data_IF_272306476481
#
_entry.id   IF_272306476481
#
_cell.length_a   1.000
_cell.length_b   1.000
_cell.length_c   1.000
_cell.angle_alpha   90.00
_cell.angle_beta   90.00
_cell.angle_gamma   90.00
#
_symmetry.space_group_name_H-M   'P 1'
#
loop_
_entity.id
_entity.type
_entity.pdbx_description
1 polymer ?
#
# COMPACT_ATOMS: atom_id res chain seq x y z
N UNK A 1 -10.78 21.60 -0.53
CA UNK A 1 -10.51 21.55 0.75
C UNK A 1 -11.02 20.17 0.45
N UNK A 2 -10.09 19.02 -0.15
CA UNK A 2 -10.44 17.64 -0.18
C UNK A 2 -9.35 16.52 0.65
N UNK A 3 -9.93 16.18 1.70
CA UNK A 3 -9.43 15.68 2.85
C UNK A 3 -10.23 15.10 3.27
N UNK A 4 -10.41 13.87 3.60
CA UNK A 4 -11.14 13.34 4.70
C UNK A 4 -10.39 12.37 5.49
N UNK A 5 -10.67 12.88 6.74
CA UNK A 5 -9.82 12.64 8.01
C UNK A 5 -9.97 11.34 8.56
N UNK A 6 -8.44 10.61 8.53
CA UNK A 6 -8.29 9.08 8.94
C UNK A 6 -9.16 8.33 10.04
N UNK A 7 -9.67 9.38 10.98
CA UNK A 7 -10.91 9.10 11.52
C UNK A 7 -12.22 8.74 11.43
N UNK A 8 -12.68 9.35 9.95
CA UNK A 8 -14.06 9.46 10.18
C UNK A 8 -14.51 7.62 9.00
N UNK A 9 -16.02 7.28 10.08
CA UNK A 9 -16.02 6.06 9.67
C UNK A 9 -16.50 5.70 8.51
N UNK A 10 -16.65 6.96 7.81
CA UNK A 10 -16.83 7.31 5.92
C UNK A 10 -15.62 7.12 4.72
N UNK A 11 -14.68 7.68 5.57
CA UNK A 11 -13.72 8.41 4.72
C UNK A 11 -13.07 7.02 4.20
N UNK A 12 -12.64 5.88 4.95
CA UNK A 12 -12.06 4.55 4.16
C UNK A 12 -12.81 4.00 2.81
N UNK A 13 -13.61 4.58 3.38
CA UNK A 13 -15.24 3.84 2.19
C UNK A 13 -14.97 4.76 0.58
N UNK A 14 -14.85 6.28 1.36
CA UNK A 14 -15.01 7.10 -0.06
C UNK A 14 -13.40 6.73 -0.76
N UNK A 15 -12.40 6.78 0.22
CA UNK A 15 -11.39 6.49 -0.54
C UNK A 15 -11.16 4.89 -1.67
N UNK A 16 -11.91 4.23 -0.87
CA UNK A 16 -11.71 2.95 -1.22
C UNK A 16 -12.56 2.72 -3.04
N UNK A 17 -13.71 3.55 -2.64
CA UNK A 17 -14.48 3.67 -4.23
C UNK A 17 -13.89 4.46 -5.04
N UNK A 18 -13.32 5.52 -4.12
CA UNK A 18 -12.51 6.75 -5.35
C UNK A 18 -11.68 6.29 -6.29
N UNK A 19 -10.44 4.87 -5.66
CA UNK A 19 -9.40 4.17 -5.82
C UNK A 19 -9.86 3.23 -6.62
N UNK A 20 -10.90 2.58 -6.53
CA UNK A 20 -11.58 1.77 -7.25
C UNK A 20 -12.21 2.17 -8.88
N UNK A 21 -12.42 3.60 -9.02
CA UNK A 21 -13.12 4.55 -9.66
C UNK A 21 -11.69 4.72 -10.84
N UNK A 22 -10.57 5.44 -10.23
CA UNK A 22 -9.33 5.38 -11.12
C UNK A 22 -8.67 4.33 -11.43
N UNK A 23 -9.00 2.75 -10.56
CA UNK A 23 -8.48 1.60 -11.26
C UNK A 23 -9.19 1.38 -12.51
N UNK A 24 -10.62 1.03 -12.49
CA UNK A 24 -11.35 0.93 -13.80
C UNK A 24 -11.25 2.41 -14.91
N UNK A 25 -10.98 3.27 -14.46
CA UNK A 25 -10.72 4.09 -15.58
C UNK A 25 -9.45 4.69 -16.19
N UNK A 26 -8.21 4.85 -15.44
CA UNK A 26 -7.04 5.35 -15.77
C UNK A 26 -6.18 3.92 -14.99
N UNK A 27 -5.83 3.13 -14.89
CA UNK A 27 -5.36 1.92 -14.29
C UNK A 27 -5.29 0.95 -15.01
N UNK A 28 -6.62 1.12 -15.69
CA UNK A 28 -7.51 -0.76 -16.23
C UNK A 28 -5.76 -1.40 -17.44
N UNK A 29 -5.27 -0.54 -17.93
CA UNK A 29 -4.24 -0.67 -19.12
C UNK A 29 -3.06 -1.20 -18.65
N UNK A 30 -2.70 -0.01 -17.27
CA UNK A 30 -1.01 -0.73 -16.41
C UNK A 30 -1.57 -1.83 -15.34
N UNK A 31 -2.76 -2.07 -14.97
CA UNK A 31 -2.57 -3.08 -14.28
C UNK A 31 -3.04 -4.26 -14.99
N UNK A 32 -3.44 -4.30 -16.70
CA UNK A 32 -3.77 -5.34 -17.42
C UNK A 32 -1.82 -6.06 -17.76
N UNK A 33 -0.89 -5.14 -17.67
CA UNK A 33 0.31 -5.23 -17.77
C UNK A 33 1.27 -5.64 -16.89
N UNK A 34 0.29 -5.58 -15.27
CA UNK A 34 0.93 -6.14 -14.18
C UNK A 34 0.86 -7.79 -13.84
N UNK A 35 2.28 -8.35 -13.49
CA UNK A 35 2.32 -9.53 -13.11
C UNK A 35 1.37 -10.08 -11.51
N UNK A 36 1.18 -9.12 -11.13
CA UNK A 36 -0.09 -8.86 -9.99
C UNK A 36 -0.41 -7.70 -9.54
N UNK A 37 -1.33 -7.61 -9.20
CA UNK A 37 -2.23 -6.24 -8.72
C UNK A 37 -2.37 -6.27 -7.22
N UNK A 38 -2.62 -6.29 -6.07
CA UNK A 38 -3.12 -5.62 -5.14
C UNK A 38 -3.06 -4.42 -4.21
N UNK A 39 -4.67 -4.02 -3.68
CA UNK A 39 -4.78 -2.91 -3.04
C UNK A 39 -5.37 -3.13 -1.48
N UNK A 40 -4.62 -1.99 -1.06
CA UNK A 40 -5.51 -1.50 0.72
C UNK A 40 -5.52 -0.21 0.99
N UNK A 41 -6.66 -0.01 0.79
CA UNK A 41 -7.31 1.65 0.18
C UNK A 41 -6.90 2.46 -0.25
N UNK A 42 -5.34 2.52 0.12
CA UNK A 42 -4.67 3.60 -0.74
C UNK A 42 -3.56 3.06 -0.93
N UNK A 43 -3.16 1.74 -0.42
CA UNK A 43 -1.75 0.90 -0.30
C UNK A 43 -1.80 0.62 -1.91
N UNK A 44 -1.23 0.27 -2.69
CA UNK A 44 -0.86 -0.92 -3.66
C UNK A 44 0.40 -1.37 -3.97
N UNK A 45 0.25 -2.56 -3.85
CA UNK A 45 1.61 -3.41 -4.30
C UNK A 45 1.28 -4.02 -5.50
N UNK A 46 2.24 -4.34 -6.27
CA UNK A 46 2.02 -5.00 -7.64
C UNK A 46 3.88 -5.52 -8.14
N UNK A 47 3.39 -6.42 -8.69
CA UNK A 47 4.63 -7.13 -9.44
C UNK A 47 5.01 -6.93 -11.14
N UNK A 48 6.30 -6.47 -11.13
CA UNK A 48 6.67 -5.89 -12.70
C UNK A 48 7.47 -6.41 -13.23
N UNK A 49 7.94 -6.33 -14.42
CA UNK A 49 9.24 -7.25 -15.00
C UNK A 49 10.14 -6.18 -14.56
N UNK A 50 11.37 -6.39 -14.80
CA UNK A 50 12.39 -5.60 -14.06
C UNK A 50 12.76 -4.86 -15.19
N UNK A 51 12.20 -5.11 -16.43
CA UNK A 51 12.35 -3.94 -17.42
C UNK A 51 11.21 -2.71 -17.65
N UNK A 52 10.36 -2.91 -16.35
CA UNK A 52 9.30 -1.21 -16.03
C UNK A 52 9.79 -0.40 -15.59
N UNK A 53 9.46 0.51 -16.22
CA UNK A 53 10.10 2.08 -15.70
C UNK A 53 9.53 2.58 -14.67
N UNK A 54 9.77 2.25 -13.52
CA UNK A 54 8.94 2.66 -12.19
C UNK A 54 8.85 4.39 -12.05
N UNK A 55 9.86 4.98 -12.20
CA UNK A 55 9.27 6.16 -12.43
C UNK A 55 8.41 6.72 -13.13
N UNK A 56 8.28 6.36 -14.93
CA UNK A 56 7.78 6.75 -15.70
C UNK A 56 6.36 6.18 -15.15
N UNK A 57 6.05 4.86 -14.72
CA UNK A 57 4.62 4.66 -13.60
C UNK A 57 4.02 5.28 -13.03
N UNK A 58 5.07 6.32 -12.04
CA UNK A 58 4.40 6.64 -10.98
C UNK A 58 4.31 8.49 -11.35
N UNK A 59 5.03 8.91 -12.44
CA UNK A 59 4.51 10.08 -13.02
C UNK A 59 3.21 10.08 -13.35
N UNK A 60 3.11 8.60 -14.75
CA UNK A 60 2.16 8.56 -15.01
C UNK A 60 0.40 8.49 -14.18
N UNK A 61 0.47 7.56 -12.94
CA UNK A 61 -0.48 7.64 -12.03
C UNK A 61 -0.16 9.00 -11.41
N UNK A 62 0.91 9.72 -10.98
CA UNK A 62 0.21 11.38 -10.66
C UNK A 62 0.03 12.07 -11.41
N UNK A 63 0.01 11.78 -12.75
CA UNK A 63 -1.00 12.42 -13.62
C UNK A 63 -2.39 12.72 -13.81
N UNK A 64 -2.73 11.55 -13.07
CA UNK A 64 -4.54 11.28 -13.11
C UNK A 64 -5.44 12.58 -12.89
N UNK A 65 -5.07 12.73 -11.26
CA UNK A 65 -5.77 13.26 -10.29
C UNK A 65 -4.20 14.82 -9.55
N UNK A 66 -4.57 15.63 -9.81
CA UNK A 66 -3.74 16.61 -9.33
C UNK A 66 -3.69 16.46 -7.45
N UNK A 67 -4.95 16.38 -6.93
CA UNK A 67 -4.94 15.43 -5.40
C UNK A 67 -4.43 14.60 -5.04
N UNK A 68 -3.96 13.63 -5.77
CA UNK A 68 -3.08 12.00 -5.77
C UNK A 68 -1.69 12.48 -5.99
N UNK A 69 -1.19 12.03 -5.22
CA UNK A 69 0.32 11.63 -4.97
C UNK A 69 1.32 10.48 -4.26
N UNK A 70 1.13 9.61 -5.33
CA UNK A 70 1.99 8.48 -4.98
C UNK A 70 3.34 8.78 -4.78
N UNK A 71 3.87 7.55 -3.88
CA UNK A 71 5.57 7.54 -4.09
C UNK A 71 5.37 6.11 -4.28
N UNK A 72 6.21 5.58 -5.07
CA UNK A 72 7.24 4.06 -5.22
C UNK A 72 8.12 3.15 -4.09
N UNK A 73 7.77 2.60 -3.80
CA UNK A 73 8.87 1.43 -2.70
C UNK A 73 9.52 0.50 -3.65
N UNK A 74 10.74 0.67 -4.45
CA UNK A 74 10.96 -0.93 -5.01
C UNK A 74 11.99 -1.81 -4.02
N UNK A 75 11.69 -3.65 -4.50
CA UNK A 75 12.34 -3.92 -3.95
C UNK A 75 13.54 -3.82 -3.92
N UNK A 76 14.50 -3.93 -2.62
CA UNK A 76 15.82 -3.75 -2.38
C UNK A 76 16.06 -4.71 -1.36
N UNK A 77 17.76 -5.70 -2.01
CA UNK A 77 17.96 -6.83 -1.15
C UNK A 77 17.16 -8.06 -1.28
N UNK A 78 16.38 -8.29 -2.49
CA UNK A 78 15.13 -9.36 -2.09
C UNK A 78 14.28 -9.29 -1.37
N UNK A 79 13.98 -8.17 -0.36
CA UNK A 79 13.19 -7.41 0.19
C UNK A 79 12.13 -6.50 0.19
N UNK A 80 11.09 -6.07 0.58
CA UNK A 80 9.94 -5.03 -0.11
C UNK A 80 8.88 -4.92 1.41
N UNK A 81 9.05 -3.91 1.98
CA UNK A 81 7.83 -3.48 3.25
C UNK A 81 6.54 -3.28 2.53
N UNK A 82 5.67 -4.08 3.20
CA UNK A 82 4.12 -3.35 2.51
C UNK A 82 3.20 -3.81 3.51
N UNK A 83 2.53 -2.51 3.84
CA UNK A 83 2.02 -2.43 5.33
C UNK A 83 2.96 -2.57 6.73
N UNK A 84 2.63 -3.54 7.47
CA UNK A 84 3.39 -4.41 8.69
C UNK A 84 3.91 -5.85 8.38
N UNK A 85 3.88 -5.81 6.74
CA UNK A 85 4.10 -6.80 6.83
C UNK A 85 5.87 -6.49 5.95
N UNK A 86 7.06 -7.26 6.59
CA UNK A 86 7.99 -7.62 5.34
C UNK A 86 7.99 -8.74 4.37
N UNK A 87 7.90 -8.17 2.91
CA UNK A 87 7.68 -9.76 2.30
C UNK A 87 9.46 -10.36 1.83
N UNK A 88 9.85 -11.34 1.48
CA UNK A 88 11.59 -11.65 1.56
C UNK A 88 11.34 -12.66 0.31
N UNK A 89 11.56 -12.51 -0.75
CA UNK A 89 11.84 -13.28 -1.85
C UNK A 89 13.00 -14.25 -1.37
N UNK A 90 12.96 -15.65 -1.17
CA UNK A 90 13.66 -16.79 -1.14
C UNK A 90 14.24 -17.03 -3.25
N UNK A 91 15.04 -17.71 -2.87
CA UNK A 91 15.92 -18.12 -4.02
C UNK A 91 15.16 -18.90 -4.49
N UNK A 92 14.28 -19.83 -3.91
CA UNK A 92 13.24 -20.86 -4.79
C UNK A 92 12.36 -20.02 -5.01
N UNK A 93 11.82 -18.94 -5.03
CA UNK A 93 10.64 -18.33 -6.11
C UNK A 93 9.90 -17.94 -4.80
N UNK A 94 10.06 -18.27 -3.22
CA UNK A 94 8.87 -18.63 -2.63
C UNK A 94 9.08 -17.04 -1.42
N UNK A 95 7.99 -16.61 -0.73
CA UNK A 95 7.83 -15.09 -0.34
C UNK A 95 7.58 -15.46 0.86
N UNK A 96 8.81 -15.22 2.10
CA UNK A 96 8.94 -15.56 3.80
C UNK A 96 8.20 -14.25 4.03
N UNK A 97 7.56 -14.29 5.08
CA UNK A 97 6.51 -13.10 5.84
C UNK A 97 7.11 -12.92 6.78
N UNK A 98 7.63 -11.58 7.40
CA UNK A 98 8.04 -11.32 8.84
C UNK A 98 6.93 -9.88 8.91
N UNK A 99 6.85 -10.07 10.17
CA UNK A 99 6.06 -8.33 10.86
C UNK A 99 7.23 -7.23 11.02
N UNK A 100 6.71 -6.30 10.23
CA UNK A 100 7.28 -5.06 9.99
C UNK A 100 7.14 -4.22 10.48
N UNK A 101 7.84 -3.35 11.89
CA UNK A 101 7.77 -2.58 12.68
C UNK A 101 8.40 -1.27 12.62
N UNK A 102 7.86 -0.16 11.93
CA UNK A 102 8.30 1.19 12.20
C UNK A 102 8.79 1.37 13.26
N UNK A 103 10.10 2.25 13.12
CA UNK A 103 11.07 2.80 14.00
C UNK A 103 10.24 3.58 15.15
N UNK A 104 9.26 3.86 14.20
CA UNK A 104 8.09 5.04 15.54
C UNK A 104 7.04 4.21 15.89
N UNK A 105 7.21 2.98 16.20
CA UNK A 105 6.50 1.83 17.09
C UNK A 105 6.89 2.51 18.68
N UNK A 106 7.06 3.89 19.09
CA UNK A 106 6.61 3.49 20.68
C UNK A 106 5.70 3.14 20.78
N UNK A 107 5.26 2.04 21.64
CA UNK A 107 4.06 1.39 22.19
C UNK A 107 3.52 2.97 22.93
N UNK A 108 2.79 3.77 22.64
CA UNK A 108 1.93 4.64 23.30
C UNK A 108 1.39 3.77 24.23
N UNK A 109 1.54 3.45 25.92
CA UNK A 109 0.76 2.72 26.65
C UNK A 109 -0.38 3.43 26.49
N UNK A 110 -1.58 2.79 25.61
CA UNK A 110 -2.93 3.14 26.16
C UNK A 110 -3.22 2.72 27.02
N UNK A 111 -3.52 3.47 27.94
CA UNK A 111 -3.97 3.45 28.67
C UNK A 111 -5.78 3.60 28.46
N UNK A 112 -6.00 2.44 27.55
CA UNK A 112 -7.39 1.89 27.45
C UNK A 112 -7.70 1.20 28.69
N UNK A 113 -9.11 1.34 29.04
CA UNK A 113 -10.07 1.30 29.98
C UNK A 113 -10.57 -0.18 29.62
N UNK A 114 -9.25 -0.91 29.67
CA UNK A 114 -9.64 -2.74 29.35
C UNK A 114 -9.24 -3.24 30.58
N UNK A 115 -10.14 -3.84 31.72
CA UNK A 115 -9.95 -4.64 32.49
C UNK A 115 -9.41 -5.84 32.07
N UNK A 116 -7.79 -6.29 32.11
CA UNK A 116 -7.19 -7.13 31.80
C UNK A 116 -7.42 -8.16 33.09
N UNK A 117 -9.08 -8.96 32.85
CA UNK A 117 -9.03 -10.27 33.47
C UNK A 117 -9.17 -11.09 33.16
N UNK A 118 -7.76 -12.29 32.86
CA UNK A 118 -7.61 -13.52 31.85
C UNK A 118 -7.62 -14.21 33.23
N UNK A 119 -8.51 -14.83 33.76
CA UNK A 119 -8.52 -16.23 34.49
C UNK A 119 -8.43 -17.55 33.45
#
# INVERSE_FOLDING_TARGET
MDGVVMGSPLGPFIANVFMGKIEKTSFKDTIAELDFYGRYVDDIFCLTDQNTDTDALVQNVNSVHPSLKFSVQSEVGNEITYLDVLLQRQEDGSIKRRVFRKKTWTIHQFHSFIPLNIK
#
